data_IF_436203894732
#
_entry.id   IF_436203894732
#
_cell.length_a   1.000
_cell.length_b   1.000
_cell.length_c   1.000
_cell.angle_alpha   90.00
_cell.angle_beta   90.00
_cell.angle_gamma   90.00
#
_symmetry.space_group_name_H-M   'P 1'
#
loop_
_entity.id
_entity.type
_entity.pdbx_description
1 polymer ?
#
# COMPACT_ATOMS: atom_id res chain seq x y z
N UNK A 1 -17.93 -13.97 25.15
CA UNK A 1 -18.38 -13.44 23.98
C UNK A 1 -17.11 -14.17 23.26
N UNK A 2 -16.90 -14.76 22.39
CA UNK A 2 -15.59 -15.68 22.02
C UNK A 2 -15.06 -14.31 20.42
N UNK A 3 -14.11 -13.59 20.48
CA UNK A 3 -13.63 -13.17 19.65
C UNK A 3 -13.22 -13.64 18.79
N UNK A 4 -14.06 -14.02 17.62
CA UNK A 4 -13.61 -14.94 16.85
C UNK A 4 -11.94 -13.80 15.95
N UNK A 5 -10.99 -14.81 15.30
CA UNK A 5 -10.39 -14.00 14.98
C UNK A 5 -9.93 -14.16 13.71
N UNK A 6 -10.03 -13.42 12.71
CA UNK A 6 -10.57 -12.95 11.58
C UNK A 6 -8.89 -13.66 10.89
N UNK A 7 -9.19 -13.90 9.85
CA UNK A 7 -8.27 -15.06 8.82
C UNK A 7 -7.17 -14.27 8.45
N UNK A 8 -5.81 -14.74 8.13
CA UNK A 8 -5.14 -13.51 7.19
C UNK A 8 -5.27 -13.10 6.05
N UNK A 9 -4.56 -12.04 5.74
CA UNK A 9 -5.42 -11.32 4.65
C UNK A 9 -4.77 -11.81 3.58
N UNK A 10 -5.14 -12.33 2.64
CA UNK A 10 -4.85 -12.66 1.21
C UNK A 10 -4.19 -12.14 0.03
N UNK A 11 -3.59 -12.39 -1.10
CA UNK A 11 -2.85 -11.35 -2.06
C UNK A 11 -4.21 -10.43 -2.81
N UNK A 12 -5.34 -11.30 -3.00
CA UNK A 12 -6.61 -10.52 -3.87
C UNK A 12 -7.17 -9.60 -2.47
N UNK A 13 -7.18 -9.80 -1.16
CA UNK A 13 -7.57 -8.98 -0.02
C UNK A 13 -6.59 -7.29 -0.42
N UNK A 14 -5.33 -7.85 -0.27
CA UNK A 14 -3.92 -6.68 -0.64
C UNK A 14 -4.07 -5.97 -1.65
N UNK A 15 -4.31 -6.42 -2.93
CA UNK A 15 -4.70 -6.11 -4.06
C UNK A 15 -6.24 -4.74 -3.50
N UNK A 16 -6.76 -5.27 -3.43
CA UNK A 16 -8.33 -4.57 -3.12
C UNK A 16 -8.04 -3.41 -2.62
N UNK A 17 -7.35 -4.07 -1.24
CA UNK A 17 -7.30 -2.90 -0.18
C UNK A 17 -6.39 -1.65 -0.63
N UNK A 18 -5.41 -1.77 -1.63
CA UNK A 18 -4.25 -1.17 -2.56
C UNK A 18 -5.37 -0.34 -3.46
N UNK A 19 -6.17 -0.95 -4.14
CA UNK A 19 -7.00 0.25 -4.91
C UNK A 19 -7.90 1.35 -4.17
N UNK A 20 -8.88 0.19 -3.63
CA UNK A 20 -9.32 1.17 -2.59
C UNK A 20 -8.81 2.48 -1.75
N UNK A 21 -7.81 2.18 -0.78
CA UNK A 21 -6.83 3.22 -0.74
C UNK A 21 -6.26 4.35 -1.38
N UNK A 22 -5.91 4.01 -2.63
CA UNK A 22 -5.55 4.93 -3.71
C UNK A 22 -6.75 5.91 -4.28
N UNK A 23 -8.14 4.92 -4.33
CA UNK A 23 -9.30 6.10 -4.83
C UNK A 23 -9.49 7.09 -3.75
N UNK A 24 -9.66 6.75 -2.41
CA UNK A 24 -9.66 7.28 -1.39
C UNK A 24 -8.45 8.79 -1.30
N UNK A 25 -7.32 8.07 -1.41
CA UNK A 25 -6.43 9.25 -1.03
C UNK A 25 -6.64 10.02 -2.17
N UNK A 26 -6.47 9.59 -3.27
CA UNK A 26 -6.60 10.67 -4.23
C UNK A 26 -7.90 11.33 -4.65
N UNK A 27 -8.74 11.75 -3.92
CA UNK A 27 -10.52 11.89 -3.92
C UNK A 27 -9.92 13.46 -4.04
N UNK A 28 -10.20 14.36 -4.81
CA UNK A 28 -10.06 16.14 -4.76
C UNK A 28 -10.56 16.48 -4.27
N UNK A 29 -12.15 15.99 -4.04
CA UNK A 29 -13.12 16.54 -3.55
C UNK A 29 -13.25 16.57 -1.89
N UNK A 30 -12.54 14.98 -1.60
CA UNK A 30 -12.46 14.87 -0.15
C UNK A 30 -11.25 15.25 0.74
N UNK A 31 -10.52 15.51 -0.11
CA UNK A 31 -9.04 15.53 0.30
C UNK A 31 -8.93 16.84 1.42
N UNK A 32 -9.57 17.71 0.91
CA UNK A 32 -10.01 18.90 2.18
C UNK A 32 -10.15 18.92 3.16
N UNK A 33 -9.43 18.94 4.60
CA UNK A 33 -9.57 18.76 5.72
C UNK A 33 -9.77 17.43 6.26
N UNK A 34 -9.50 16.28 5.60
CA UNK A 34 -10.09 15.24 6.40
C UNK A 34 -8.75 14.90 7.54
N UNK A 35 -10.01 14.36 8.83
CA UNK A 35 -8.58 13.72 10.00
C UNK A 35 -8.47 11.99 9.55
N UNK A 36 -7.52 11.90 9.80
CA UNK A 36 -6.86 10.21 9.93
C UNK A 36 -8.19 9.82 10.23
N UNK A 37 -8.75 10.04 11.13
CA UNK A 37 -10.17 8.51 11.25
C UNK A 37 -11.44 9.13 10.53
N UNK A 38 -11.39 10.21 9.82
CA UNK A 38 -12.60 9.88 9.02
C UNK A 38 -11.68 8.98 7.56
N UNK A 39 -10.67 9.27 7.14
CA UNK A 39 -9.99 8.54 5.84
C UNK A 39 -10.10 6.92 6.36
N UNK A 40 -9.49 6.49 7.21
CA UNK A 40 -9.84 5.39 7.57
C UNK A 40 -11.19 4.95 7.79
N UNK A 41 -12.46 5.54 8.45
CA UNK A 41 -13.65 5.37 8.51
C UNK A 41 -14.32 5.21 6.66
N UNK A 42 -13.97 5.89 5.75
CA UNK A 42 -13.74 5.79 4.50
C UNK A 42 -13.46 4.35 3.67
N UNK A 43 -11.87 4.15 4.03
CA UNK A 43 -11.50 2.85 3.82
C UNK A 43 -12.00 1.76 4.32
N UNK A 44 -12.62 2.07 5.18
CA UNK A 44 -13.12 0.64 5.57
C UNK A 44 -14.83 0.35 5.13
N UNK A 45 -15.52 1.70 4.91
CA UNK A 45 -16.76 1.59 4.34
C UNK A 45 -16.79 0.73 3.10
N UNK A 46 -15.80 2.03 2.15
CA UNK A 46 -15.79 1.10 0.90
C UNK A 46 -14.89 -0.36 0.58
N UNK A 47 -13.97 -0.54 1.46
CA UNK A 47 -13.59 -1.84 1.18
C UNK A 47 -14.55 -3.01 1.90
N UNK A 48 -15.52 -2.76 2.48
CA UNK A 48 -16.22 -3.64 3.02
C UNK A 48 -17.64 -3.78 2.08
N UNK A 49 -18.05 -2.54 1.53
CA UNK A 49 -19.18 -2.35 0.40
C UNK A 49 -18.64 -2.92 -0.93
N UNK A 50 -17.31 -2.82 -2.02
CA UNK A 50 -16.90 -2.79 -2.77
C UNK A 50 -16.23 -4.26 -2.56
N UNK A 51 -16.31 -5.45 -1.93
CA UNK A 51 -15.72 -6.52 -1.37
C UNK A 51 -15.78 -7.10 -2.72
N UNK A 52 -15.26 -8.76 -3.61
CA UNK A 52 -15.78 -9.20 -4.60
C UNK A 52 -16.39 -10.36 -3.76
N UNK A 53 -17.24 -11.13 -4.51
CA UNK A 53 -17.80 -12.36 -3.65
C UNK A 53 -17.03 -13.13 -3.33
N UNK A 54 -15.60 -13.17 -3.80
CA UNK A 54 -14.48 -14.07 -2.65
C UNK A 54 -13.91 -13.97 -1.55
N UNK A 55 -14.35 -12.42 -1.03
CA UNK A 55 -13.75 -11.91 0.06
C UNK A 55 -14.80 -12.07 1.11
N UNK A 56 -14.94 -13.12 2.10
CA UNK A 56 -16.30 -13.50 2.54
C UNK A 56 -16.54 -12.57 3.93
N UNK A 57 -15.34 -12.37 4.50
CA UNK A 57 -14.63 -11.55 6.34
C UNK A 57 -14.82 -10.26 5.91
N UNK A 58 -15.56 -9.28 6.51
CA UNK A 58 -15.76 -8.03 7.31
C UNK A 58 -14.34 -8.12 7.69
N UNK A 59 -13.19 -7.02 7.38
CA UNK A 59 -12.44 -6.22 8.10
C UNK A 59 -12.59 -4.90 8.45
N UNK A 60 -11.92 -4.64 9.89
CA UNK A 60 -12.83 -3.82 10.50
C UNK A 60 -11.52 -2.56 10.20
N UNK A 61 -11.78 -1.12 10.75
CA UNK A 61 -10.57 -0.06 10.20
C UNK A 61 -9.23 -0.48 10.80
N UNK A 62 -9.39 -1.06 12.46
CA UNK A 62 -7.88 -0.82 12.49
C UNK A 62 -7.28 -2.45 11.96
N UNK A 63 -7.78 -3.25 11.27
CA UNK A 63 -7.14 -4.66 11.03
C UNK A 63 -6.79 -3.99 9.54
N UNK A 64 -7.43 -3.27 8.54
CA UNK A 64 -7.12 -2.29 6.91
C UNK A 64 -5.91 -1.77 7.46
N UNK A 65 -5.62 -0.70 8.59
CA UNK A 65 -4.67 0.12 8.65
C UNK A 65 -3.31 -0.75 9.00
N UNK A 66 -3.61 -1.81 10.13
CA UNK A 66 -2.26 -2.70 10.36
C UNK A 66 -1.89 -3.39 8.90
N UNK A 67 -2.77 -3.74 7.96
CA UNK A 67 -2.38 -4.24 6.93
C UNK A 67 -1.82 -3.52 5.51
N UNK A 68 -2.26 -1.75 5.53
CA UNK A 68 -1.73 -1.66 4.96
C UNK A 68 -0.35 -0.90 5.38
N UNK A 69 -0.03 -1.02 6.48
CA UNK A 69 1.00 0.14 6.81
C UNK A 69 1.77 -1.22 6.94
N UNK A 70 1.82 -2.58 6.71
CA UNK A 70 2.97 -3.38 6.34
C UNK A 70 3.13 -3.26 4.42
N UNK A 71 1.97 -3.17 4.18
CA UNK A 71 2.50 -2.87 2.50
C UNK A 71 3.03 -1.35 2.15
N UNK A 72 2.80 -0.68 2.95
CA UNK A 72 3.92 0.68 2.44
C UNK A 72 5.03 0.39 3.40
N UNK A 73 4.95 -0.41 4.41
CA UNK A 73 6.76 -0.75 4.89
C UNK A 73 7.10 -1.33 3.57
N UNK A 74 6.70 -2.36 2.93
CA UNK A 74 7.60 -3.22 2.25
C UNK A 74 7.96 -2.73 0.55
N UNK A 75 7.02 -1.39 0.44
CA UNK A 75 7.04 -0.90 -0.80
C UNK A 75 7.87 0.35 -0.67
N UNK A 76 8.23 1.47 0.79
CA UNK A 76 9.13 1.72 1.23
C UNK A 76 11.04 1.36 1.20
N UNK A 77 10.61 -0.41 1.74
CA UNK A 77 12.28 -0.79 1.21
C UNK A 77 12.18 -1.16 -0.19
N UNK A 78 11.24 -1.70 -0.75
CA UNK A 78 11.66 -1.15 -2.10
C UNK A 78 12.25 0.15 -3.02
N UNK A 79 11.22 0.80 -2.91
CA UNK A 79 11.97 1.85 -3.22
C UNK A 79 13.16 2.54 -2.86
N UNK A 80 13.89 1.90 -1.63
CA UNK A 80 15.32 2.42 -0.97
C UNK A 80 15.90 1.74 -2.26
N UNK A 81 15.75 0.13 -2.15
CA UNK A 81 16.56 -0.48 -3.28
C UNK A 81 16.70 0.27 -5.06
N UNK A 82 15.77 0.57 -5.25
CA UNK A 82 15.66 0.96 -6.70
C UNK A 82 16.46 2.36 -6.50
N UNK A 83 16.45 3.02 -5.33
CA UNK A 83 16.74 4.24 -5.27
C UNK A 83 18.74 3.95 -5.42
N UNK A 84 19.12 2.80 -4.72
CA UNK A 84 20.87 2.80 -4.41
C UNK A 84 21.08 2.27 -6.05
N UNK A 85 20.09 1.43 -6.74
CA UNK A 85 20.86 1.45 -8.04
C UNK A 85 20.69 2.25 -8.72
N UNK A 86 19.50 3.34 -8.66
CA UNK A 86 19.50 4.97 -9.97
C UNK A 86 21.00 5.31 -8.93
N UNK A 87 21.20 5.64 -8.22
CA UNK A 87 22.51 6.05 -7.69
C UNK A 87 23.90 6.20 -8.07
N UNK A 88 23.69 4.37 -8.43
CA UNK A 88 25.37 3.38 -9.05
C UNK A 88 25.18 3.95 -10.13
N UNK A 89 23.80 4.59 -10.98
CA UNK A 89 24.60 4.79 -12.23
C UNK A 89 25.73 6.39 -11.61
N UNK A 90 26.99 6.56 -12.34
CA UNK A 90 27.31 6.94 -12.28
C UNK A 90 27.12 8.32 -13.16
N UNK A 91 26.39 9.79 -12.75
CA UNK A 91 26.35 11.19 -13.46
C UNK A 91 27.45 11.37 -13.64
N UNK A 92 28.16 10.89 -14.91
CA UNK A 92 29.37 10.89 -15.63
C UNK A 92 30.66 10.16 -15.72
N UNK A 93 30.23 8.93 -15.67
CA UNK A 93 30.52 7.80 -16.32
C UNK A 93 30.51 7.71 -18.17
N UNK A 94 31.75 7.46 -18.33
CA UNK A 94 31.53 7.46 -20.10
C UNK A 94 31.59 5.83 -20.17
N UNK A 95 31.74 5.78 -21.35
CA UNK A 95 31.41 4.31 -22.10
C UNK A 95 33.04 3.73 -21.39
N UNK A 96 33.99 4.34 -21.50
CA UNK A 96 35.10 3.94 -21.00
C UNK A 96 35.47 3.46 -19.91
N UNK A 97 34.59 3.90 -18.99
CA UNK A 97 34.73 3.78 -17.59
C UNK A 97 34.23 2.29 -17.01
N UNK A 98 33.11 1.86 -17.86
CA UNK A 98 32.44 0.79 -17.93
C UNK A 98 33.32 -0.47 -18.28
N UNK A 99 34.07 -0.34 -19.25
CA UNK A 99 35.00 -1.57 -19.61
C UNK A 99 36.15 -1.77 -18.86
N UNK A 100 36.65 -0.77 -18.19
CA UNK A 100 37.83 -0.89 -17.00
C UNK A 100 37.54 -1.90 -15.85
N UNK A 101 36.27 -1.61 -16.02
CA UNK A 101 35.51 -2.41 -14.61
C UNK A 101 35.37 -4.34 -14.74
N UNK A 102 35.25 -4.53 -16.35
CA UNK A 102 35.35 -6.02 -16.56
C UNK A 102 36.86 -6.61 -17.20
#
# INVERSE_FOLDING_TARGET
MSIKRTSSYTHAEDTHLCHIYLDVSQNPIIGIYQSKDMFWARVENDYNNNKPDFITELRNKRSLQCRMQTILSAIGKFRGCLRQIETLKPSGASEADIVSIC
#
